data_IF_898276387881
#
_entry.id   IF_898276387881
#
_cell.length_a   1.000
_cell.length_b   1.000
_cell.length_c   1.000
_cell.angle_alpha   90.00
_cell.angle_beta   90.00
_cell.angle_gamma   90.00
#
_symmetry.space_group_name_H-M   'P 1'
#
loop_
_entity.id
_entity.type
_entity.pdbx_description
1 polymer ?
#
# COMPACT_ATOMS: atom_id res chain seq x y z
N UNK A 1 -2.97 5.09 32.87
CA UNK A 1 -3.67 6.47 32.48
C UNK A 1 -4.17 6.76 31.67
N UNK A 2 -5.43 7.50 31.67
CA UNK A 2 -6.28 7.56 30.11
C UNK A 2 -5.84 9.00 29.90
N UNK A 3 -5.47 9.34 28.47
CA UNK A 3 -5.46 10.42 27.77
C UNK A 3 -6.03 10.55 26.67
N UNK A 4 -6.87 12.02 26.73
CA UNK A 4 -7.66 12.04 25.58
C UNK A 4 -6.48 13.03 24.54
N UNK A 5 -6.42 13.16 23.20
CA UNK A 5 -5.88 13.59 22.31
C UNK A 5 -6.55 14.63 21.06
N UNK A 6 -6.22 15.71 21.28
CA UNK A 6 -6.85 16.00 20.23
C UNK A 6 -6.44 16.89 19.33
N UNK A 7 -5.98 16.67 18.02
CA UNK A 7 -5.46 17.07 16.71
C UNK A 7 -5.94 18.88 16.25
N UNK A 8 -4.57 19.48 16.63
CA UNK A 8 -4.58 21.13 16.28
C UNK A 8 -4.55 21.45 17.93
N UNK A 9 -4.00 20.57 19.50
CA UNK A 9 -4.45 21.14 20.65
C UNK A 9 -2.68 21.24 21.38
N UNK A 10 -2.38 19.65 20.69
CA UNK A 10 -0.96 19.46 20.98
C UNK A 10 0.26 19.29 19.94
N UNK A 11 0.63 20.80 19.96
CA UNK A 11 2.19 20.45 19.34
C UNK A 11 3.26 20.12 20.21
N UNK A 12 4.38 20.11 19.71
CA UNK A 12 5.73 20.24 20.02
C UNK A 12 6.07 21.73 20.64
N UNK A 13 6.86 21.97 21.72
CA UNK A 13 7.22 23.38 21.89
C UNK A 13 8.67 23.46 20.92
N UNK A 14 8.90 24.51 21.07
CA UNK A 14 10.36 24.87 20.44
C UNK A 14 11.08 24.58 21.61
N UNK A 15 12.56 23.99 21.22
CA UNK A 15 12.69 22.73 20.01
C UNK A 15 12.33 21.43 19.48
N UNK A 16 10.85 21.02 19.74
CA UNK A 16 10.61 20.10 19.39
C UNK A 16 10.28 19.00 20.53
N UNK A 17 10.25 19.13 21.78
CA UNK A 17 9.78 18.56 22.98
C UNK A 17 8.10 18.74 22.95
N UNK A 18 7.66 17.64 23.59
CA UNK A 18 6.13 17.14 23.78
C UNK A 18 6.25 17.19 24.98
N UNK A 19 5.34 17.72 25.87
CA UNK A 19 5.26 17.52 26.99
C UNK A 19 3.34 17.18 27.26
N UNK A 20 3.32 15.71 27.59
CA UNK A 20 1.60 15.03 27.67
C UNK A 20 1.44 14.78 28.92
N UNK A 21 0.49 15.21 30.21
CA UNK A 21 0.41 14.75 31.41
C UNK A 21 1.58 14.21 32.16
N UNK A 22 2.77 15.52 31.71
CA UNK A 22 4.34 15.46 32.41
C UNK A 22 5.07 14.39 31.76
N UNK A 23 5.05 13.69 31.05
CA UNK A 23 5.71 13.19 30.60
C UNK A 23 6.52 14.00 29.08
N UNK A 24 7.90 13.82 29.31
CA UNK A 24 8.55 15.20 28.43
C UNK A 24 9.18 14.25 27.57
N UNK A 25 9.17 14.18 26.22
CA UNK A 25 9.84 13.52 25.25
C UNK A 25 10.04 14.34 23.78
N UNK A 26 11.25 14.64 22.92
CA UNK A 26 11.34 15.35 21.90
C UNK A 26 11.32 14.32 20.82
N UNK A 27 10.92 15.18 19.55
CA UNK A 27 10.44 14.44 18.61
C UNK A 27 11.53 13.60 17.72
N UNK A 28 11.40 12.49 17.53
CA UNK A 28 12.29 12.08 16.88
C UNK A 28 13.36 12.57 15.73
N UNK A 29 14.55 12.74 15.55
CA UNK A 29 15.46 13.35 14.61
C UNK A 29 15.92 12.96 12.94
N UNK A 30 15.06 11.47 12.99
CA UNK A 30 15.07 10.70 11.65
C UNK A 30 14.41 11.57 10.29
N UNK A 31 14.53 11.74 9.37
CA UNK A 31 13.99 12.24 8.15
C UNK A 31 13.06 10.97 7.41
N UNK A 32 11.72 11.46 8.34
CA UNK A 32 10.39 10.23 7.31
C UNK A 32 10.39 10.54 5.32
N UNK A 33 10.14 9.05 4.70
CA UNK A 33 10.17 9.41 3.51
C UNK A 33 9.02 10.41 2.93
N UNK A 34 9.82 10.98 1.34
CA UNK A 34 8.46 11.70 1.10
C UNK A 34 7.53 10.63 0.36
N UNK A 35 6.65 9.59 0.73
CA UNK A 35 6.39 8.67 -0.10
C UNK A 35 5.14 8.22 0.80
N UNK A 36 3.95 7.45 0.62
CA UNK A 36 3.29 6.43 1.47
C UNK A 36 4.25 5.89 2.45
N UNK A 37 4.00 5.69 3.77
CA UNK A 37 4.78 5.45 4.80
C UNK A 37 4.16 5.26 6.52
N UNK A 38 4.13 3.54 6.54
CA UNK A 38 3.85 3.16 8.15
C UNK A 38 4.43 2.43 8.67
N UNK A 39 5.79 3.27 7.78
CA UNK A 39 7.63 2.55 8.72
C UNK A 39 7.61 3.17 10.00
N UNK A 40 7.60 2.85 10.96
CA UNK A 40 8.10 3.29 12.15
C UNK A 40 7.08 4.57 13.31
N UNK A 41 7.32 4.96 13.96
CA UNK A 41 6.65 6.39 14.57
C UNK A 41 7.55 7.04 13.56
N UNK A 42 5.91 8.33 13.65
CA UNK A 42 5.63 9.29 12.76
C UNK A 42 6.80 9.99 13.17
N UNK A 43 7.50 11.01 12.53
CA UNK A 43 8.02 12.03 13.03
C UNK A 43 8.11 13.43 11.46
N UNK A 44 7.60 14.72 12.31
CA UNK A 44 7.93 15.75 11.10
C UNK A 44 8.29 16.97 12.56
N UNK A 45 8.76 17.47 11.60
CA UNK A 45 8.92 19.45 12.65
C UNK A 45 7.30 19.86 12.58
N UNK A 46 7.50 20.27 13.85
CA UNK A 46 5.77 20.80 14.24
C UNK A 46 4.44 19.95 13.72
N UNK A 47 4.86 18.45 14.29
CA UNK A 47 3.50 17.40 13.90
C UNK A 47 2.77 17.67 15.63
N UNK A 48 1.60 17.50 15.48
CA UNK A 48 0.75 16.97 16.60
C UNK A 48 1.42 15.73 17.18
N UNK A 49 0.96 15.79 18.42
CA UNK A 49 1.15 14.41 18.90
C UNK A 49 0.47 13.37 18.67
N UNK A 50 -0.82 13.25 18.24
CA UNK A 50 -1.56 12.90 17.29
C UNK A 50 -1.14 11.87 16.61
N UNK A 51 0.02 12.70 15.73
CA UNK A 51 0.37 11.86 14.50
C UNK A 51 1.65 10.46 15.09
N UNK A 52 1.96 10.63 16.40
CA UNK A 52 2.75 9.96 16.79
C UNK A 52 1.97 8.04 16.95
N UNK A 53 0.82 8.44 17.44
CA UNK A 53 -0.17 7.47 17.79
C UNK A 53 -0.76 6.68 16.99
N UNK A 54 -1.37 7.54 15.66
CA UNK A 54 -1.14 6.63 14.38
C UNK A 54 -0.11 6.15 13.31
N UNK A 55 -0.16 4.90 13.02
CA UNK A 55 0.61 3.85 13.13
C UNK A 55 1.86 3.42 13.95
N UNK A 56 1.39 3.81 15.32
CA UNK A 56 2.31 3.22 16.66
C UNK A 56 2.41 1.81 16.93
N UNK A 57 1.28 0.71 16.24
CA UNK A 57 1.59 -0.40 16.36
C UNK A 57 1.00 -1.35 17.43
N UNK A 58 0.07 -0.08 18.43
CA UNK A 58 0.15 -0.42 19.55
C UNK A 58 1.38 -0.81 21.14
N UNK A 59 2.40 0.02 19.73
CA UNK A 59 3.57 -0.16 21.27
C UNK A 59 3.53 1.23 21.97
N UNK A 60 2.78 2.17 22.19
CA UNK A 60 2.36 3.34 22.96
C UNK A 60 1.51 3.24 24.02
N UNK A 61 0.73 2.28 23.40
CA UNK A 61 -0.68 2.52 24.24
C UNK A 61 -2.23 1.56 23.80
N UNK A 62 -2.97 1.66 24.47
CA UNK A 62 -4.34 1.08 23.77
C UNK A 62 -5.14 2.00 23.36
N UNK A 63 -5.64 2.12 21.76
CA UNK A 63 -6.47 3.27 21.17
C UNK A 63 -7.99 2.62 21.97
N UNK A 64 -8.82 3.22 22.75
CA UNK A 64 -9.87 2.85 23.10
C UNK A 64 -10.97 4.11 22.82
N UNK A 65 -10.95 4.65 21.88
CA UNK A 65 -12.25 5.71 21.40
C UNK A 65 -10.98 6.71 20.04
N UNK A 66 -11.69 6.60 18.90
CA UNK A 66 -11.56 7.49 18.13
C UNK A 66 -12.70 8.26 17.61
N UNK A 67 -12.71 9.61 17.57
CA UNK A 67 -13.11 10.26 16.59
C UNK A 67 -12.65 10.84 15.22
N UNK A 68 -13.19 10.74 14.01
CA UNK A 68 -12.73 10.76 12.74
C UNK A 68 -13.89 11.95 11.82
N UNK A 69 -13.30 12.47 11.11
CA UNK A 69 -13.99 13.62 10.37
C UNK A 69 -14.18 12.70 9.80
N UNK A 70 -15.60 12.88 9.17
CA UNK A 70 -15.96 12.05 7.62
C UNK A 70 -16.72 12.97 6.57
N UNK A 71 -16.50 12.89 4.93
CA UNK A 71 -16.55 13.31 3.89
C UNK A 71 -17.69 12.88 3.31
N UNK A 72 -18.73 13.72 2.86
CA UNK A 72 -19.67 13.39 2.44
C UNK A 72 -19.52 12.51 1.25
N UNK A 73 -20.07 11.22 0.54
CA UNK A 73 -20.19 10.34 -0.44
C UNK A 73 -20.03 10.95 -1.40
N UNK A 74 -19.88 10.94 -2.29
CA UNK A 74 -19.71 11.46 -3.34
C UNK A 74 -20.19 10.79 -4.51
N UNK A 75 -21.19 10.69 -5.50
CA UNK A 75 -21.59 10.07 -6.76
C UNK A 75 -20.32 9.69 -7.60
N UNK A 76 -19.80 8.60 -8.01
CA UNK A 76 -18.76 8.63 -9.34
C UNK A 76 -19.13 8.02 -10.11
N UNK A 77 -18.33 7.41 -11.32
CA UNK A 77 -18.49 6.81 -12.47
C UNK A 77 -17.00 5.62 -11.95
N UNK A 78 -17.14 4.59 -11.62
CA UNK A 78 -16.03 3.71 -11.55
C UNK A 78 -15.95 2.76 -13.45
N UNK A 79 -14.68 2.75 -13.39
CA UNK A 79 -13.66 3.34 -14.57
C UNK A 79 -12.89 1.33 -14.11
N UNK A 80 -12.76 0.76 -15.11
CA UNK A 80 -11.94 -0.40 -15.31
C UNK A 80 -11.20 -0.12 -16.77
N UNK A 81 -10.04 -0.05 -16.60
CA UNK A 81 -9.49 0.27 -18.39
C UNK A 81 -8.25 -0.58 -18.31
N UNK A 82 -8.35 -1.72 -19.48
CA UNK A 82 -7.50 -2.40 -19.84
C UNK A 82 -6.13 -1.98 -20.86
N UNK A 83 -5.35 -2.69 -20.99
CA UNK A 83 -3.73 -2.14 -21.48
C UNK A 83 -3.73 -3.40 -22.11
N UNK A 84 -2.42 -3.35 -23.20
CA UNK A 84 -1.95 -4.84 -23.94
C UNK A 84 -0.66 -5.00 -23.53
N UNK A 85 -0.03 -3.91 -22.77
CA UNK A 85 0.96 -3.95 -21.81
C UNK A 85 0.99 -2.95 -20.29
N UNK A 86 2.03 -3.40 -19.77
CA UNK A 86 2.30 -2.78 -18.63
C UNK A 86 2.92 -1.40 -18.31
N UNK A 87 3.59 -1.06 -19.21
CA UNK A 87 4.39 0.12 -19.78
C UNK A 87 3.18 1.38 -20.39
N UNK A 88 1.88 0.48 -20.85
CA UNK A 88 0.92 1.77 -21.05
C UNK A 88 -0.08 2.20 -20.35
N UNK A 89 0.16 1.31 -18.88
CA UNK A 89 -0.84 1.29 -18.03
C UNK A 89 -0.10 2.48 -16.90
N UNK A 90 1.35 2.38 -16.68
CA UNK A 90 2.18 2.98 -16.03
C UNK A 90 2.31 4.96 -16.50
N UNK A 91 2.12 4.64 -17.86
CA UNK A 91 2.02 5.85 -18.44
C UNK A 91 0.95 6.61 -18.19
N UNK A 92 -0.20 5.78 -18.19
CA UNK A 92 -1.55 6.18 -17.85
C UNK A 92 -1.59 6.80 -16.28
N UNK A 93 -1.22 6.09 -16.11
CA UNK A 93 -1.13 6.31 -14.65
C UNK A 93 -0.56 7.86 -14.22
N UNK A 94 0.67 8.25 -15.14
CA UNK A 94 1.57 9.32 -14.71
C UNK A 94 0.56 10.23 -15.35
N UNK A 95 0.25 10.60 -16.48
CA UNK A 95 -1.07 10.72 -17.57
C UNK A 95 -2.44 11.61 -16.80
N UNK A 96 -3.10 10.31 -15.41
CA UNK A 96 -3.89 11.00 -14.90
C UNK A 96 -3.64 11.33 -13.59
N UNK A 97 -2.34 11.34 -13.41
CA UNK A 97 -1.84 12.44 -11.82
C UNK A 97 -1.63 13.57 -12.21
N UNK A 98 -1.23 14.33 -13.86
CA UNK A 98 -0.79 15.24 -14.00
C UNK A 98 -1.97 15.97 -14.28
N UNK A 99 -3.38 15.11 -14.98
CA UNK A 99 -4.71 16.02 -15.22
C UNK A 99 -5.00 16.44 -14.19
N UNK A 100 -5.44 17.82 -14.66
CA UNK A 100 -5.83 18.50 -14.01
C UNK A 100 -7.59 18.50 -13.63
N UNK A 101 -7.57 18.08 -15.10
CA UNK A 101 -10.07 17.83 -15.16
C UNK A 101 -10.43 16.65 -14.67
N UNK A 102 -9.35 15.78 -14.89
CA UNK A 102 -9.79 14.01 -14.48
C UNK A 102 -8.71 13.90 -12.92
N UNK A 103 -9.14 14.05 -11.83
CA UNK A 103 -8.73 14.00 -10.49
C UNK A 103 -9.29 12.65 -10.29
N UNK A 104 -8.62 11.48 -10.20
CA UNK A 104 -9.32 10.28 -9.59
C UNK A 104 -9.34 10.25 -8.09
N UNK A 105 -10.32 9.45 -7.41
CA UNK A 105 -9.75 9.35 -6.04
C UNK A 105 -9.19 8.50 -5.22
N UNK A 106 -8.59 7.59 -6.20
CA UNK A 106 -7.54 5.98 -6.11
C UNK A 106 -7.32 5.67 -7.69
N UNK A 107 -6.44 5.42 -7.71
CA UNK A 107 -5.59 4.13 -8.86
C UNK A 107 -4.95 3.06 -8.44
N UNK A 108 -5.63 2.25 -8.66
CA UNK A 108 -5.41 0.48 -8.56
C UNK A 108 -4.77 0.45 -9.84
N UNK A 109 -4.17 -0.87 -9.51
CA UNK A 109 -2.95 -1.54 -10.94
C UNK A 109 -3.53 -3.12 -10.80
N UNK A 110 -3.44 -3.70 -11.47
CA UNK A 110 -3.37 -5.37 -11.91
C UNK A 110 -2.43 -5.71 -12.73
N UNK A 111 -1.13 -6.28 -12.68
CA UNK A 111 -0.65 -6.87 -14.12
C UNK A 111 -0.76 -7.94 -14.70
N UNK A 112 -0.57 -8.27 -15.78
CA UNK A 112 -1.14 -9.68 -17.08
C UNK A 112 -0.64 -10.78 -16.19
N UNK A 113 -0.23 -11.04 -14.78
CA UNK A 113 -0.10 -12.78 -14.77
C UNK A 113 -1.69 -12.08 -13.64
N UNK A 114 -1.58 -11.28 -13.00
CA UNK A 114 -3.41 -11.17 -11.94
C UNK A 114 -3.92 -11.58 -12.59
N UNK A 115 -4.34 -10.67 -14.23
CA UNK A 115 -5.72 -11.00 -14.75
C UNK A 115 -5.58 -12.44 -15.43
N UNK A 116 -4.65 -13.32 -15.14
CA UNK A 116 -4.44 -14.78 -16.17
C UNK A 116 -5.01 -15.21 -15.20
N UNK A 117 -4.27 -15.15 -13.57
CA UNK A 117 -5.12 -15.91 -12.39
C UNK A 117 -6.93 -15.99 -12.33
N UNK A 118 -6.59 -14.68 -12.56
CA UNK A 118 -8.45 -14.29 -12.59
C UNK A 118 -9.18 -15.00 -13.64
N UNK A 119 -8.79 -15.06 -15.01
CA UNK A 119 -9.50 -15.70 -16.17
C UNK A 119 -9.10 -16.82 -15.84
N UNK A 120 -8.18 -17.34 -14.87
CA UNK A 120 -8.29 -18.87 -15.03
C UNK A 120 -9.34 -19.29 -13.90
N UNK A 121 -9.78 -18.78 -13.03
CA UNK A 121 -10.76 -18.82 -11.76
C UNK A 121 -12.06 -19.00 -12.18
N UNK A 122 -12.05 -17.47 -12.86
CA UNK A 122 -13.18 -17.61 -13.97
C UNK A 122 -13.73 -18.60 -14.85
N UNK A 123 -13.08 -19.75 -15.43
CA UNK A 123 -13.04 -20.64 -16.09
C UNK A 123 -13.58 -21.62 -15.34
N UNK A 124 -12.76 -22.14 -14.15
CA UNK A 124 -13.22 -23.05 -13.41
C UNK A 124 -14.30 -22.69 -12.73
N UNK A 125 -14.77 -21.80 -12.06
CA UNK A 125 -15.63 -21.35 -11.17
C UNK A 125 -16.50 -19.93 -12.22
N UNK A 126 -17.27 -20.47 -12.90
CA UNK A 126 -18.07 -19.20 -13.58
C UNK A 126 -18.50 -17.95 -13.19
N UNK A 127 -19.29 -18.77 -11.61
CA UNK A 127 -20.26 -18.14 -10.95
C UNK A 127 -19.27 -16.64 -9.87
N UNK A 128 -18.39 -17.58 -9.60
CA UNK A 128 -17.31 -17.41 -8.49
C UNK A 128 -16.53 -15.20 -8.55
N UNK A 129 -16.91 -14.88 -10.21
CA UNK A 129 -16.44 -13.61 -10.70
C UNK A 129 -17.66 -13.34 -12.21
N UNK A 130 -18.38 -13.05 -11.40
CA UNK A 130 -19.80 -12.24 -11.85
C UNK A 130 -18.98 -10.70 -12.68
N UNK A 131 -18.19 -11.29 -13.98
CA UNK A 131 -17.51 -10.03 -14.73
C UNK A 131 -17.81 -9.67 -16.10
N UNK A 132 -17.70 -9.15 -16.86
CA UNK A 132 -17.48 -9.04 -18.05
C UNK A 132 -16.01 -9.41 -18.24
N UNK A 133 -16.42 -10.01 -20.11
CA UNK A 133 -15.25 -11.09 -20.50
C UNK A 133 -13.55 -10.01 -20.94
N UNK A 134 -12.83 -10.83 -19.70
CA UNK A 134 -11.38 -10.27 -19.84
C UNK A 134 -11.16 -10.30 -21.25
N UNK A 135 -10.28 -8.82 -22.05
CA UNK A 135 -9.75 -9.27 -23.17
C UNK A 135 -8.49 -10.29 -23.14
N UNK A 136 -8.25 -10.99 -23.76
CA UNK A 136 -7.31 -12.10 -24.34
C UNK A 136 -5.91 -11.64 -24.57
N UNK A 137 -6.04 -10.32 -25.04
CA UNK A 137 -4.86 -9.32 -24.97
C UNK A 137 -4.35 -8.87 -23.73
N UNK A 138 -5.32 -8.35 -23.04
CA UNK A 138 -4.96 -7.52 -21.98
C UNK A 138 -3.74 -8.38 -20.86
N UNK A 139 -2.78 -6.83 -20.78
CA UNK A 139 -1.42 -7.25 -19.98
C UNK A 139 -1.47 -6.53 -18.67
N UNK A 140 -2.58 -5.61 -18.77
CA UNK A 140 -2.20 -4.75 -17.76
C UNK A 140 -4.20 -4.09 -17.44
N UNK A 141 -4.55 -3.67 -16.00
CA UNK A 141 -5.66 -3.36 -15.96
C UNK A 141 -5.45 -1.59 -14.65
N UNK A 142 -6.37 -0.77 -14.99
CA UNK A 142 -6.35 0.29 -14.22
C UNK A 142 -7.95 0.56 -13.32
N UNK A 143 -8.20 0.46 -12.34
CA UNK A 143 -9.42 0.76 -11.60
C UNK A 143 -8.93 2.13 -11.23
N UNK A 144 -10.13 3.20 -11.13
CA UNK A 144 -10.30 4.22 -10.95
C UNK A 144 -11.45 5.01 -10.84
N UNK A 145 -12.07 5.93 -9.81
CA UNK A 145 -13.25 6.83 -9.93
C UNK A 145 -13.02 7.79 -10.13
N UNK A 146 -14.24 8.26 -10.73
CA UNK A 146 -14.20 9.70 -11.24
C UNK A 146 -15.81 10.44 -10.63
N UNK A 147 -15.39 11.33 -9.91
CA UNK A 147 -16.29 12.29 -8.84
C UNK A 147 -17.75 12.78 -10.50
N UNK A 148 -18.76 12.38 -10.06
CA UNK A 148 -19.69 13.08 -10.99
C UNK A 148 -20.34 14.48 -9.33
N UNK A 149 -19.39 15.36 -10.18
CA UNK A 149 -19.94 16.46 -9.57
C UNK A 149 -21.32 17.37 -9.87
N UNK A 150 -22.22 17.73 -9.31
CA UNK A 150 -23.54 18.76 -8.98
C UNK A 150 -24.42 17.58 -9.97
N UNK A 151 -24.78 16.54 -9.75
CA UNK A 151 -24.90 15.24 -10.21
C UNK A 151 -25.14 14.96 -11.73
N UNK A 152 -24.01 15.60 -12.71
CA UNK A 152 -24.08 15.88 -13.72
C UNK A 152 -23.17 14.73 -14.41
N UNK A 153 -24.13 13.34 -14.84
CA UNK A 153 -23.14 12.59 -15.46
C UNK A 153 -22.37 12.65 -16.15
N UNK A 154 -23.28 13.14 -17.49
CA UNK A 154 -22.79 13.62 -18.68
C UNK A 154 -21.30 14.21 -18.63
N UNK A 155 -21.22 15.30 -18.10
CA UNK A 155 -20.27 16.07 -17.72
C UNK A 155 -19.23 15.20 -16.91
N UNK A 156 -19.28 14.32 -16.16
CA UNK A 156 -17.77 13.52 -15.66
C UNK A 156 -18.07 12.85 -17.02
N UNK A 157 -18.55 11.88 -18.06
CA UNK A 157 -18.61 10.96 -18.80
C UNK A 157 -17.40 12.07 -19.99
N UNK A 158 -17.59 13.21 -20.73
CA UNK A 158 -17.17 14.27 -21.32
C UNK A 158 -15.46 14.28 -21.16
N UNK A 159 -15.23 14.35 -19.03
CA UNK A 159 -13.90 14.59 -18.99
C UNK A 159 -13.21 13.54 -19.09
N UNK A 160 -14.07 11.94 -18.84
CA UNK A 160 -13.25 10.83 -19.50
C UNK A 160 -12.95 10.80 -20.80
N UNK A 161 -13.93 11.18 -21.59
CA UNK A 161 -13.67 11.18 -23.40
C UNK A 161 -12.56 12.25 -23.70
N UNK A 162 -12.56 13.20 -23.01
CA UNK A 162 -11.55 14.19 -23.47
C UNK A 162 -9.93 13.26 -23.10
N UNK A 163 -9.79 12.54 -22.59
CA UNK A 163 -8.47 12.25 -22.06
C UNK A 163 -7.89 11.51 -24.03
N UNK A 164 -8.80 11.26 -24.60
CA UNK A 164 -8.21 11.09 -25.64
C UNK A 164 -7.25 9.76 -26.40
N UNK A 165 -8.05 8.99 -25.30
CA UNK A 165 -7.44 7.24 -24.88
C UNK A 165 -8.29 6.06 -25.61
N UNK A 166 -7.97 5.23 -26.17
CA UNK A 166 -8.56 4.01 -26.89
C UNK A 166 -9.21 3.15 -25.58
N UNK A 167 -10.43 3.55 -25.46
CA UNK A 167 -11.68 2.84 -24.24
C UNK A 167 -12.15 1.90 -24.45
N UNK A 168 -11.67 1.12 -25.70
CA UNK A 168 -12.45 -0.26 -26.20
C UNK A 168 -11.72 -1.25 -25.55
N UNK A 169 -12.95 -2.07 -25.14
CA UNK A 169 -13.07 -2.77 -23.82
C UNK A 169 -12.62 -2.72 -22.57
N UNK A 170 -12.82 -1.57 -21.98
CA UNK A 170 -12.95 -0.76 -20.62
C UNK A 170 -14.41 -0.97 -20.55
N UNK A 171 -14.39 -1.27 -19.08
CA UNK A 171 -15.97 -1.23 -18.47
C UNK A 171 -16.14 0.24 -17.92
N UNK A 172 -17.48 1.09 -17.44
CA UNK A 172 -17.63 2.30 -16.92
C UNK A 172 -18.70 1.33 -16.01
N UNK A 173 -18.93 2.02 -14.64
CA UNK A 173 -20.14 1.85 -14.72
C UNK A 173 -20.20 3.08 -13.31
N UNK A 174 -21.91 3.59 -13.19
CA UNK A 174 -22.02 4.74 -12.12
C UNK A 174 -23.22 4.27 -11.34
N UNK A 175 -23.83 2.54 -11.66
CA UNK A 175 -25.18 2.34 -11.02
C UNK A 175 -24.59 1.44 -9.96
N UNK A 176 -24.98 1.28 -8.65
CA UNK A 176 -24.72 0.33 -7.54
C UNK A 176 -24.40 -0.77 -8.19
N UNK A 177 -25.62 -1.23 -8.67
CA UNK A 177 -25.26 -2.65 -8.84
C UNK A 177 -23.90 -2.99 -9.97
N UNK A 178 -23.81 -2.15 -10.88
CA UNK A 178 -22.39 -2.50 -11.72
C UNK A 178 -21.02 -1.89 -11.01
N UNK A 179 -20.99 -1.00 -10.50
CA UNK A 179 -20.12 -0.92 -9.55
C UNK A 179 -19.89 -2.03 -8.62
N UNK A 180 -20.65 -2.94 -7.65
CA UNK A 180 -20.37 -3.54 -6.76
C UNK A 180 -19.34 -4.64 -7.75
N UNK A 181 -20.09 -5.28 -9.04
CA UNK A 181 -19.20 -6.03 -10.16
C UNK A 181 -17.71 -5.77 -10.31
N UNK A 182 -17.88 -3.97 -10.96
CA UNK A 182 -15.98 -3.80 -10.32
C UNK A 182 -15.54 -3.64 -9.28
N UNK A 183 -15.54 -3.54 -8.17
CA UNK A 183 -15.76 -3.62 -6.72
C UNK A 183 -15.18 -5.02 -6.39
N UNK A 184 -15.97 -6.43 -7.14
CA UNK A 184 -16.01 -7.75 -6.21
C UNK A 184 -14.52 -8.14 -7.41
N UNK A 185 -14.79 -8.08 -9.12
CA UNK A 185 -13.22 -7.74 -9.26
C UNK A 185 -12.08 -7.28 -8.94
N UNK A 186 -11.99 -6.07 -8.19
CA UNK A 186 -10.83 -5.56 -7.87
C UNK A 186 -10.39 -6.46 -6.56
N UNK A 187 -11.11 -6.98 -5.67
CA UNK A 187 -11.36 -7.90 -4.72
C UNK A 187 -10.81 -9.45 -5.10
N UNK A 188 -11.10 -9.76 -6.25
CA UNK A 188 -11.14 -11.42 -6.90
C UNK A 188 -9.15 -11.47 -6.47
N UNK A 189 -8.42 -10.68 -7.12
CA UNK A 189 -7.20 -11.04 -6.84
C UNK A 189 -6.56 -11.23 -5.68
N UNK A 190 -6.47 -10.93 -4.83
CA UNK A 190 -6.05 -10.43 -3.38
C UNK A 190 -6.25 -11.38 -2.96
N UNK A 191 -7.94 -12.51 -3.52
CA UNK A 191 -8.75 -13.47 -2.62
C UNK A 191 -7.95 -14.77 -3.44
N UNK A 192 -7.70 -14.83 -4.54
CA UNK A 192 -7.32 -15.78 -5.49
C UNK A 192 -5.61 -15.99 -5.27
N UNK A 193 -5.21 -15.35 -4.70
CA UNK A 193 -3.51 -15.39 -4.61
C UNK A 193 -3.73 -16.03 -3.41
N UNK A 194 -4.60 -15.62 -2.07
CA UNK A 194 -4.43 -16.04 -1.00
C UNK A 194 -5.19 -17.61 -0.85
N UNK A 195 -6.07 -18.10 -1.90
CA UNK A 195 -6.56 -19.48 -2.12
C UNK A 195 -5.43 -20.17 -2.42
N UNK A 196 -4.54 -19.92 -3.49
CA UNK A 196 -3.15 -20.43 -4.09
C UNK A 196 -2.49 -20.55 -3.44
N UNK A 197 -2.07 -20.15 -2.29
CA UNK A 197 -1.03 -19.43 -1.19
C UNK A 197 -1.90 -20.61 0.27
N UNK A 198 -2.79 -21.04 0.14
CA UNK A 198 -3.79 -21.88 1.20
C UNK A 198 -3.71 -23.41 0.30
N UNK A 199 -3.45 -23.53 -1.29
CA UNK A 199 -3.77 -24.63 -1.13
C UNK A 199 -2.23 -25.25 -1.31
N UNK A 200 -1.02 -24.57 -1.64
CA UNK A 200 0.14 -25.14 -2.08
C UNK A 200 0.18 -25.55 -0.04
N UNK A 201 -0.19 -24.54 1.21
CA UNK A 201 0.14 -25.22 2.50
C UNK A 201 -0.16 -26.30 2.64
N UNK A 202 -1.27 -27.10 2.05
CA UNK A 202 -1.34 -28.51 2.07
C UNK A 202 -0.40 -29.41 2.01
N UNK A 203 0.21 -28.67 1.21
CA UNK A 203 1.45 -29.93 1.05
C UNK A 203 2.77 -29.79 1.83
N UNK A 204 3.12 -27.89 1.82
CA UNK A 204 4.14 -27.14 2.34
C UNK A 204 4.14 -26.36 3.50
N UNK A 205 3.65 -26.78 4.65
CA UNK A 205 2.93 -26.00 5.62
C UNK A 205 3.45 -24.36 6.26
N UNK A 206 4.85 -24.50 6.07
CA UNK A 206 5.43 -22.83 6.18
C UNK A 206 6.06 -22.33 5.70
N UNK A 207 5.04 -22.76 4.21
CA UNK A 207 4.93 -21.89 3.08
C UNK A 207 4.11 -20.75 3.23
N UNK A 208 4.52 -19.61 3.13
CA UNK A 208 3.48 -18.21 3.25
C UNK A 208 3.36 -17.49 2.17
N UNK A 209 2.50 -16.34 2.38
CA UNK A 209 2.38 -15.29 1.59
C UNK A 209 4.19 -14.07 1.61
N UNK A 210 4.79 -14.11 -0.13
CA UNK A 210 5.86 -13.08 0.56
C UNK A 210 5.19 -11.99 -0.37
N UNK A 211 4.52 -10.89 0.20
CA UNK A 211 4.41 -9.32 -0.43
C UNK A 211 5.14 -8.74 -0.19
N UNK A 212 4.96 -7.53 -1.11
CA UNK A 212 6.02 -6.76 -0.62
C UNK A 212 4.89 -5.19 -0.21
N UNK A 213 5.20 -4.51 0.46
CA UNK A 213 4.45 -3.25 0.88
C UNK A 213 5.75 -1.88 0.96
N UNK A 214 6.01 -1.66 -0.36
CA UNK A 214 6.84 -0.59 -0.65
C UNK A 214 6.21 0.51 -1.31
N UNK A 215 6.60 1.62 -1.28
CA UNK A 215 6.42 2.75 -1.92
C UNK A 215 7.77 4.00 -1.87
N UNK A 216 7.43 4.65 -3.15
CA UNK A 216 8.73 5.82 -3.40
C UNK A 216 7.95 7.26 -3.54
N UNK A 217 8.72 8.25 -3.92
CA UNK A 217 8.10 8.83 -4.53
C UNK A 217 7.89 9.14 -5.84
N UNK A 218 6.88 10.29 -6.19
CA UNK A 218 6.26 9.69 -8.08
C UNK A 218 7.93 10.65 -9.09
N UNK A 219 8.88 10.65 -8.04
CA UNK A 219 10.09 11.03 -9.28
C UNK A 219 10.93 9.45 -9.22
N UNK A 220 10.73 9.02 -8.24
CA UNK A 220 11.53 7.32 -8.10
C UNK A 220 10.67 6.88 -8.53
N UNK A 221 9.22 6.49 -8.79
CA UNK A 221 8.64 5.39 -9.33
C UNK A 221 8.94 4.65 -10.43
N UNK A 222 9.41 5.62 -11.49
CA UNK A 222 9.96 5.07 -12.80
C UNK A 222 11.30 4.31 -12.14
N UNK A 223 12.03 4.49 -11.62
CA UNK A 223 13.74 3.88 -12.02
C UNK A 223 13.01 2.43 -10.89
N UNK A 224 12.35 2.78 -9.90
CA UNK A 224 11.77 1.64 -9.21
C UNK A 224 11.12 0.59 -9.88
N UNK A 225 10.21 0.98 -11.23
CA UNK A 225 9.45 0.01 -11.90
C UNK A 225 10.20 -0.50 -12.99
N UNK A 226 11.80 -0.15 -13.52
CA UNK A 226 12.45 -0.61 -14.39
C UNK A 226 13.41 -1.88 -13.37
N UNK A 227 13.76 -1.31 -11.72
CA UNK A 227 14.05 -2.13 -11.04
C UNK A 227 13.42 -3.14 -11.01
N UNK A 228 11.77 -3.26 -10.59
CA UNK A 228 11.18 -5.02 -10.78
C UNK A 228 11.22 -5.34 -11.96
N UNK A 229 11.16 -4.85 -13.09
CA UNK A 229 11.51 -5.79 -14.17
C UNK A 229 12.58 -6.49 -14.59
N UNK A 230 13.86 -5.80 -13.79
CA UNK A 230 14.82 -6.57 -14.14
C UNK A 230 15.30 -7.43 -13.25
N UNK A 231 14.78 -7.71 -11.84
CA UNK A 231 14.58 -8.17 -10.99
C UNK A 231 14.21 -9.43 -11.39
N UNK A 232 12.33 -9.26 -11.08
CA UNK A 232 11.18 -10.21 -11.60
C UNK A 232 11.72 -10.91 -12.84
N UNK A 233 11.73 -10.30 -14.09
CA UNK A 233 11.78 -10.96 -15.11
C UNK A 233 13.51 -12.53 -14.85
N UNK A 234 14.42 -11.95 -14.40
CA UNK A 234 15.82 -12.93 -14.48
C UNK A 234 15.32 -13.72 -13.34
N UNK A 235 14.27 -13.61 -12.27
CA UNK A 235 13.69 -13.99 -11.49
C UNK A 235 13.32 -16.02 -11.25
N UNK A 236 12.67 -16.43 -12.48
CA UNK A 236 11.81 -17.37 -12.37
C UNK A 236 11.52 -17.73 -11.87
N UNK A 237 10.61 -16.89 -10.73
CA UNK A 237 9.60 -17.08 -9.92
C UNK A 237 8.35 -16.52 -10.45
N UNK A 238 7.14 -17.50 -9.82
CA UNK A 238 6.29 -16.45 -10.25
C UNK A 238 5.74 -15.66 -9.28
N UNK A 239 4.84 -14.50 -10.06
CA UNK A 239 4.53 -13.78 -8.97
C UNK A 239 3.30 -12.75 -9.51
N UNK A 240 2.75 -11.84 -9.04
CA UNK A 240 1.06 -11.10 -9.46
C UNK A 240 1.96 -9.67 -9.11
N UNK A 241 1.12 -8.36 -9.52
CA UNK A 241 1.94 -7.23 -8.94
C UNK A 241 0.14 -6.64 -9.14
N UNK A 242 -0.22 -6.20 -8.06
CA UNK A 242 -1.34 -5.25 -7.59
C UNK A 242 -0.88 -4.26 -6.70
N UNK A 243 -2.36 -3.30 -6.91
CA UNK A 243 -1.79 -2.17 -5.21
C UNK A 243 -2.22 -0.53 -6.14
N UNK A 244 -2.17 0.10 -5.20
CA UNK A 244 -2.41 1.37 -5.42
C UNK A 244 -1.71 2.42 -6.15
N UNK A 245 -1.03 2.30 -7.64
CA UNK A 245 -0.12 2.68 -8.14
C UNK A 245 -0.36 4.27 -8.09
N UNK A 246 -1.30 5.17 -7.82
CA UNK A 246 -1.53 5.75 -7.91
C UNK A 246 -0.44 6.76 -6.93
N UNK A 247 -0.63 6.31 -5.03
CA UNK A 247 -0.20 6.47 -4.49
C UNK A 247 1.80 5.49 -4.82
N UNK A 248 2.02 5.24 -5.82
CA UNK A 248 3.59 4.66 -6.04
C UNK A 248 3.47 3.35 -5.68
N UNK A 249 3.03 3.00 -4.74
CA UNK A 249 2.73 1.53 -4.00
C UNK A 249 1.80 0.21 -4.33
N UNK A 250 2.88 -0.78 -5.28
CA UNK A 250 2.86 -1.66 -5.88
C UNK A 250 3.06 -3.06 -4.93
N UNK A 251 2.16 -3.69 -4.52
CA UNK A 251 2.14 -5.18 -3.64
C UNK A 251 3.00 -5.93 -5.03
N UNK A 252 4.03 -6.52 -5.19
CA UNK A 252 4.46 -8.00 -5.60
C UNK A 252 4.17 -9.11 -4.57
N UNK A 253 3.43 -10.13 -5.25
CA UNK A 253 3.07 -11.10 -4.36
C UNK A 253 3.45 -12.19 -5.10
N UNK A 254 4.62 -12.86 -4.67
CA UNK A 254 5.74 -14.40 -4.96
C UNK A 254 4.28 -14.94 -4.71
N UNK A 255 4.87 -16.29 -5.91
CA UNK A 255 3.90 -17.23 -5.36
C UNK A 255 4.57 -18.51 -5.56
N UNK A 256 5.32 -18.92 -4.27
CA UNK A 256 6.46 -19.80 -4.02
C UNK A 256 5.48 -21.31 -3.98
N UNK A 257 5.66 -22.34 -4.87
CA UNK A 257 5.18 -23.50 -4.92
C UNK A 257 5.82 -24.57 -4.12
N UNK A 258 7.40 -24.47 -3.63
CA UNK A 258 7.73 -25.12 -3.01
C UNK A 258 8.94 -24.17 -2.26
N UNK A 259 9.60 -24.80 -1.16
CA UNK A 259 10.96 -23.99 -0.61
C UNK A 259 11.84 -23.38 -0.85
N UNK A 260 12.45 -24.02 -1.86
CA UNK A 260 13.52 -23.66 -2.73
C UNK A 260 12.83 -22.07 -3.56
N UNK A 261 12.22 -21.92 -3.75
CA UNK A 261 11.22 -20.95 -4.16
C UNK A 261 10.51 -19.75 -3.60
N UNK A 262 10.28 -20.11 -2.12
CA UNK A 262 10.20 -19.72 -1.05
C UNK A 262 11.38 -18.45 -0.63
N UNK A 263 12.65 -19.44 -0.17
CA UNK A 263 13.68 -18.72 -0.12
C UNK A 263 14.86 -17.60 -1.12
N UNK A 264 14.54 -18.55 -2.56
CA UNK A 264 14.75 -17.20 -3.90
C UNK A 264 13.69 -15.95 -3.23
N UNK A 265 12.22 -16.30 -3.24
CA UNK A 265 11.47 -15.10 -3.62
C UNK A 265 11.88 -14.34 -2.40
N UNK A 266 12.58 -14.78 -0.58
CA UNK A 266 13.21 -13.64 0.06
C UNK A 266 14.21 -12.84 -0.17
N UNK A 267 15.36 -13.41 -0.92
CA UNK A 267 16.56 -12.98 -1.41
C UNK A 267 15.97 -11.84 -2.09
N UNK A 268 15.47 -12.18 -2.95
CA UNK A 268 14.32 -10.96 -4.31
C UNK A 268 13.79 -9.57 -2.99
N UNK A 269 13.10 -10.17 -2.31
CA UNK A 269 12.46 -9.54 -1.65
C UNK A 269 13.18 -8.42 -0.58
N UNK A 270 14.26 -9.04 -0.19
CA UNK A 270 15.58 -8.30 0.21
C UNK A 270 16.48 -6.90 -0.97
N UNK A 271 17.05 -7.69 -1.82
CA UNK A 271 17.07 -7.38 -3.24
C UNK A 271 16.40 -6.13 -3.39
N UNK A 272 15.25 -6.12 -3.41
CA UNK A 272 13.89 -4.76 -3.82
C UNK A 272 13.85 -3.76 -2.41
N UNK A 273 13.99 -4.29 -1.09
CA UNK A 273 13.67 -3.55 -0.27
C UNK A 273 15.32 -2.31 -0.05
N UNK A 274 16.26 -2.91 -0.32
CA UNK A 274 17.44 -2.46 -0.32
C UNK A 274 17.25 -1.08 -1.55
N UNK A 275 16.99 -1.49 -2.89
CA UNK A 275 16.64 -0.80 -3.96
C UNK A 275 15.72 0.36 -3.61
N UNK A 276 14.52 0.36 -2.51
CA UNK A 276 13.52 1.12 -2.05
C UNK A 276 14.13 1.89 -1.07
N UNK A 277 15.22 1.62 -0.68
CA UNK A 277 16.14 2.07 0.49
C UNK A 277 16.59 3.27 0.07
N UNK A 278 17.43 2.80 -0.96
CA UNK A 278 18.51 3.52 -1.86
C UNK A 278 17.44 4.81 -2.39
N UNK A 279 16.52 4.49 -3.00
CA UNK A 279 15.57 5.78 -3.36
C UNK A 279 15.03 6.42 -2.20
N UNK A 280 14.97 6.13 -1.40
CA UNK A 280 14.75 6.89 0.23
C UNK A 280 13.48 6.74 -0.03
N UNK A 281 12.78 5.31 -0.22
CA UNK A 281 11.29 4.99 -0.34
C UNK A 281 11.38 4.40 1.40
N UNK A 282 9.83 3.85 1.22
CA UNK A 282 9.42 3.56 2.61
C UNK A 282 9.46 1.73 2.29
N UNK A 283 9.65 0.70 3.25
CA UNK A 283 9.18 -0.52 3.38
C UNK A 283 8.59 -0.84 3.88
N UNK A 284 7.46 -0.04 4.07
CA UNK A 284 6.32 -0.43 4.77
C UNK A 284 5.15 0.76 4.74
N UNK A 285 4.48 0.77 3.18
CA UNK A 285 3.77 2.24 3.00
C UNK A 285 2.64 2.20 3.94
N UNK A 286 1.68 0.88 4.17
CA UNK A 286 0.63 0.55 4.91
C UNK A 286 0.55 -0.54 6.29
N UNK A 287 1.52 -1.31 6.12
CA UNK A 287 0.87 -2.67 6.83
C UNK A 287 2.03 -2.49 8.23
N UNK A 288 2.77 -1.65 8.32
CA UNK A 288 3.45 -1.52 9.43
C UNK A 288 4.59 -2.40 9.38
N UNK A 289 5.53 -1.94 10.54
CA UNK A 289 6.65 -3.48 10.60
C UNK A 289 6.37 -4.72 11.08
N UNK A 290 5.71 -4.29 12.02
CA UNK A 290 5.12 -5.75 12.73
C UNK A 290 6.46 -6.36 13.53
N UNK A 291 6.18 -7.75 13.15
CA UNK A 291 7.72 -8.53 14.12
C UNK A 291 8.79 -8.95 12.98
N UNK A 292 8.58 -8.90 11.78
CA UNK A 292 9.03 -9.19 11.03
C UNK A 292 10.44 -8.53 10.00
N UNK A 293 9.57 -7.36 9.97
CA UNK A 293 10.46 -5.89 8.87
C UNK A 293 11.84 -5.42 9.88
N UNK A 294 11.91 -5.49 11.26
CA UNK A 294 12.43 -4.97 12.25
C UNK A 294 14.09 -4.53 11.58
N UNK A 295 14.52 -5.23 10.62
CA UNK A 295 15.91 -5.07 9.45
C UNK A 295 15.53 -4.18 8.93
N UNK A 296 14.47 -4.38 8.43
CA UNK A 296 14.56 -2.95 6.95
C UNK A 296 13.98 -1.20 8.07
N UNK A 297 13.73 -1.89 9.33
CA UNK A 297 13.16 -0.17 10.05
C UNK A 297 14.36 0.10 10.00
N UNK A 298 15.57 -0.71 10.53
CA UNK A 298 17.20 -0.09 10.86
C UNK A 298 17.46 0.25 9.64
N UNK A 299 17.45 -0.24 8.50
CA UNK A 299 18.09 -0.16 7.35
C UNK A 299 17.66 1.55 6.87
N UNK A 300 16.23 1.80 6.79
CA UNK A 300 15.35 3.41 6.76
C UNK A 300 16.00 4.38 7.55
N UNK A 301 16.12 3.65 8.74
CA UNK A 301 16.32 4.85 9.58
C UNK A 301 17.45 4.92 10.56
N UNK A 302 18.14 3.94 10.27
CA UNK A 302 19.33 3.75 11.24
C UNK A 302 19.04 3.00 12.47
N UNK A 303 20.58 2.75 13.16
CA UNK A 303 20.20 2.22 14.50
C UNK A 303 19.84 3.35 15.46
N UNK A 304 20.26 4.64 14.66
CA UNK A 304 20.04 5.20 16.46
C UNK A 304 18.49 6.14 16.25
N UNK A 305 18.07 6.09 15.01
CA UNK A 305 16.18 6.24 14.24
C UNK A 305 15.39 5.17 15.34
N UNK A 306 16.23 3.77 15.10
CA UNK A 306 15.08 2.92 16.35
C UNK A 306 15.31 3.06 18.15
N UNK A 307 17.01 3.77 18.32
CA UNK A 307 16.65 4.14 19.73
C UNK A 307 15.60 4.84 19.61
N UNK A 308 15.50 6.18 18.74
CA UNK A 308 14.77 7.44 19.36
C UNK A 308 13.26 6.75 19.59
N UNK A 309 12.87 5.76 18.98
CA UNK A 309 11.63 5.22 18.95
C UNK A 309 11.85 4.41 20.30
N UNK A 310 12.39 3.53 20.38
CA UNK A 310 12.41 2.79 21.99
C UNK A 310 12.38 3.91 23.06
N UNK A 311 13.39 4.49 22.92
CA UNK A 311 13.36 5.90 23.88
C UNK A 311 11.69 6.51 23.68
N UNK A 312 10.75 7.09 23.10
CA UNK A 312 9.60 7.28 23.01
C UNK A 312 8.64 6.12 23.93
N UNK A 313 8.82 5.20 23.31
CA UNK A 313 8.30 4.02 23.42
C UNK A 313 8.46 3.79 25.53
N UNK A 314 9.37 3.87 26.04
CA UNK A 314 10.18 3.73 27.48
C UNK A 314 9.10 5.22 27.95
N UNK A 315 9.14 6.29 27.34
CA UNK A 315 8.27 7.38 28.03
C UNK A 315 6.88 7.10 28.46
N UNK A 316 6.49 5.74 27.31
CA UNK A 316 4.70 5.37 27.72
C UNK A 316 4.50 4.12 28.03
N UNK A 317 5.21 3.13 27.82
CA UNK A 317 5.55 1.77 28.52
C UNK A 317 6.64 1.49 28.94
N UNK A 318 7.63 1.95 30.07
CA UNK A 318 8.59 2.02 30.95
C UNK A 318 8.90 0.52 31.10
N UNK A 319 7.93 -0.33 31.35
CA UNK A 319 7.89 -2.01 31.74
C UNK A 319 8.29 -2.80 29.90
N UNK A 320 7.75 -1.79 28.98
CA UNK A 320 7.99 -2.88 27.64
C UNK A 320 6.74 -3.90 27.35
N UNK A 321 5.56 -3.60 28.65
CA UNK A 321 4.92 -4.93 28.09
C UNK A 321 4.04 -4.91 26.80
N UNK A 322 3.85 -3.69 26.05
CA UNK A 322 2.70 -3.57 25.26
C UNK A 322 3.00 -3.99 23.66
N UNK A 323 2.25 -4.91 23.02
CA UNK A 323 2.99 -5.33 21.79
C UNK A 323 4.61 -5.55 21.56
N UNK A 324 5.09 -6.41 22.81
CA UNK A 324 6.28 -7.18 22.93
C UNK A 324 7.19 -7.35 21.25
N UNK A 325 7.95 -7.12 20.74
CA UNK A 325 8.46 -7.43 19.67
C UNK A 325 8.25 -6.35 18.07
N UNK A 326 6.97 -5.64 18.58
CA UNK A 326 6.77 -4.80 17.22
C UNK A 326 7.74 -3.83 17.46
N UNK A 327 7.43 -3.81 16.19
CA UNK A 327 8.31 -2.56 15.62
C UNK A 327 9.72 -2.84 15.74
N UNK A 328 10.40 -3.60 16.47
CA UNK A 328 12.09 -3.35 16.97
C UNK A 328 11.58 -4.90 18.18
N UNK A 329 12.67 -6.02 18.37
CA UNK A 329 13.15 -6.45 18.81
C UNK A 329 12.83 -6.53 20.37
N UNK A 330 12.53 -7.47 20.95
CA UNK A 330 12.45 -7.60 22.21
C UNK A 330 13.58 -8.04 23.01
N UNK A 331 14.41 -6.95 23.79
CA UNK A 331 15.90 -7.21 24.45
C UNK A 331 16.44 -5.55 23.98
N UNK A 332 17.56 -5.46 24.88
CA UNK A 332 17.89 -4.16 25.29
C UNK A 332 17.82 -2.89 24.87
N UNK A 333 17.39 -1.98 25.53
CA UNK A 333 18.14 0.06 25.70
C UNK A 333 19.48 -0.14 24.77
#
# INVERSE_FOLDING_TARGET
>A
SIHKIVRGENFADDPGLFNISGKKFNIPGYKMPKCKNAAGLFSENAMDIIDLFIGSEGILGVITEVEIGLAPKHASISVVKFFDTEIEAIDFTAYLKDSKDVMPDFIEYFNGSGLEMIREKAKKDPQSVSMPKISDNANAALFFDIEIKDNNINAAFNKLLSLNVDWKGSWCAWENIEKERIKNFRHALPETVNEYIAGVKKKHPSIHKLGTDFAVSDEKFGELVEFYDSVLNRSGLKYVSFGHIGDNHLHINFLPSNYDELEKGKEIYKVIAEKVIELNGSVSAEHGIGKLKHRYLEMMYGAEGVREMRRIKSVFDPHFLLNRGNMFPCGEL
#
